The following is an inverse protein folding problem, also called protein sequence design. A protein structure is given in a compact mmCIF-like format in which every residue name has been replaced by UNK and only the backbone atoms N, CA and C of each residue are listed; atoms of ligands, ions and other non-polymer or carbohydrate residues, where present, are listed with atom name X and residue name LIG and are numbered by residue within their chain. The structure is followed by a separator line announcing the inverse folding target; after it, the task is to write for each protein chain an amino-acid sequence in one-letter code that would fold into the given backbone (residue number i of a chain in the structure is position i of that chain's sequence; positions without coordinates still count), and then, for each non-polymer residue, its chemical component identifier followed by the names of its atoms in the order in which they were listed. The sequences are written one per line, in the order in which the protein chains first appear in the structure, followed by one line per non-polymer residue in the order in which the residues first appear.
data_IF_748795602757
#
_entry.id   IF_748795602757
#
_cell.length_a   1.000
_cell.length_b   1.000
_cell.length_c   1.000
_cell.angle_alpha   90.00
_cell.angle_beta   90.00
_cell.angle_gamma   90.00
#
_symmetry.space_group_name_H-M   'P 1'
#
loop_
_entity.id
_entity.type
_entity.pdbx_description
1 polymer ?
#
# COMPACT_ATOMS: atom_id res chain seq x y z
N UNK A 1 -18.56 15.88 6.09
CA UNK A 1 -19.81 16.65 5.95
C UNK A 1 -20.78 16.55 5.17
N UNK A 2 -20.60 17.08 3.72
CA UNK A 2 -20.98 16.91 2.59
C UNK A 2 -21.65 16.08 2.11
N UNK A 3 -20.74 14.80 2.14
CA UNK A 3 -21.17 13.06 1.83
C UNK A 3 -22.06 12.79 2.85
N UNK A 4 -22.26 12.99 4.41
CA UNK A 4 -23.06 12.53 5.27
C UNK A 4 -24.89 13.91 4.86
N UNK A 5 -24.28 15.27 4.37
CA UNK A 5 -25.53 15.53 4.08
C UNK A 5 -26.65 15.53 3.06
N UNK A 6 -25.71 15.12 2.31
CA UNK A 6 -25.98 14.65 0.89
C UNK A 6 -26.33 12.84 0.72
N UNK A 7 -26.23 12.20 1.86
CA UNK A 7 -26.42 10.75 1.65
C UNK A 7 -25.56 9.75 0.02
N UNK A 8 -24.44 10.41 0.20
CA UNK A 8 -23.33 9.82 -0.73
C UNK A 8 -22.33 8.69 0.38
N UNK A 9 -21.55 7.70 -0.61
CA UNK A 9 -20.86 6.69 -0.21
C UNK A 9 -19.39 7.63 -0.72
N UNK A 10 -18.65 7.89 0.84
CA UNK A 10 -17.21 8.28 0.81
C UNK A 10 -16.55 7.02 0.52
N UNK A 11 -15.52 7.07 -0.77
CA UNK A 11 -14.55 6.49 -0.89
C UNK A 11 -13.00 6.70 -0.36
N UNK A 12 -12.83 6.05 0.35
CA UNK A 12 -11.64 5.93 1.05
C UNK A 12 -10.21 6.12 0.38
N UNK A 13 -9.60 6.71 -0.24
CA UNK A 13 -8.60 7.25 -1.01
C UNK A 13 -7.24 5.86 -0.61
N UNK A 14 -7.51 5.21 0.92
CA UNK A 14 -6.42 4.31 0.98
C UNK A 14 -6.92 3.11 1.77
N UNK A 15 -7.05 3.77 3.27
CA UNK A 15 -7.83 3.06 4.36
C UNK A 15 -9.47 2.57 3.97
N UNK A 16 -9.28 1.48 3.19
CA UNK A 16 -10.28 0.56 2.57
C UNK A 16 -10.03 -0.78 1.85
N UNK A 17 -10.75 -1.95 2.56
CA UNK A 17 -10.09 -3.18 2.34
C UNK A 17 -10.21 -3.01 0.57
N UNK A 18 -11.23 -2.65 0.34
CA UNK A 18 -11.24 -2.89 -1.24
C UNK A 18 -10.19 -1.96 -2.32
N UNK A 19 -9.93 -1.23 -1.90
CA UNK A 19 -9.16 0.36 -2.38
C UNK A 19 -8.02 -0.54 -2.13
N UNK A 20 -7.41 -1.11 -1.20
CA UNK A 20 -5.91 -1.87 -0.78
C UNK A 20 -5.92 -2.87 -1.39
N UNK A 21 -7.14 -4.11 -1.82
CA UNK A 21 -7.45 -5.32 -2.38
C UNK A 21 -6.84 -4.78 -3.94
N UNK A 22 -7.99 -3.64 -4.51
CA UNK A 22 -7.50 -3.19 -6.08
C UNK A 22 -5.61 -2.56 -6.15
N UNK A 23 -5.42 -2.15 -5.09
CA UNK A 23 -3.84 -2.09 -5.35
C UNK A 23 -3.07 -3.26 -5.39
N UNK A 24 -3.36 -4.56 -4.59
CA UNK A 24 -2.84 -5.23 -4.62
C UNK A 24 -2.43 -6.41 -6.04
N UNK A 25 -3.44 -6.05 -6.71
CA UNK A 25 -3.15 -6.44 -8.03
C UNK A 25 -2.39 -6.14 -8.88
N UNK A 26 -1.33 -4.67 -8.41
CA UNK A 26 -0.24 -4.70 -8.94
C UNK A 26 0.87 -5.77 -9.27
N UNK A 27 0.90 -6.21 -7.87
CA UNK A 27 1.73 -7.22 -7.32
C UNK A 27 1.66 -8.90 -8.54
N UNK A 28 -0.12 -9.09 -8.08
CA UNK A 28 -0.33 -10.24 -8.95
C UNK A 28 0.45 -10.12 -10.58
N UNK A 29 0.05 -8.56 -10.78
CA UNK A 29 0.89 -8.77 -12.14
C UNK A 29 2.35 -8.71 -12.09
N UNK A 30 2.83 -7.62 -11.27
CA UNK A 30 4.51 -7.66 -11.84
C UNK A 30 4.81 -9.34 -11.51
N UNK A 31 4.62 -9.87 -10.43
CA UNK A 31 4.90 -11.79 -9.83
C UNK A 31 4.37 -12.49 -11.56
N UNK A 32 3.49 -12.52 -12.10
CA UNK A 32 2.80 -13.26 -13.25
C UNK A 32 4.10 -12.70 -13.98
N UNK A 33 3.97 -11.70 -14.45
CA UNK A 33 4.74 -11.41 -15.42
C UNK A 33 6.46 -11.22 -15.48
N UNK A 34 6.96 -11.54 -14.26
CA UNK A 34 8.52 -11.94 -13.79
C UNK A 34 8.32 -12.07 -12.25
N UNK A 35 8.76 -13.79 -12.72
CA UNK A 35 8.22 -14.34 -11.72
C UNK A 35 9.88 -14.34 -10.18
N UNK A 36 10.78 -13.91 -10.96
CA UNK A 36 12.04 -14.22 -10.23
C UNK A 36 12.43 -12.56 -9.27
N UNK A 37 11.43 -11.91 -9.21
CA UNK A 37 11.62 -11.15 -8.51
C UNK A 37 11.57 -11.17 -6.83
N UNK A 38 12.49 -10.32 -6.26
CA UNK A 38 12.79 -10.92 -4.85
C UNK A 38 12.71 -10.15 -4.25
N UNK A 39 12.80 -8.74 -4.99
CA UNK A 39 12.04 -7.56 -3.91
C UNK A 39 11.30 -6.68 -4.43
N UNK A 40 10.45 -5.93 -3.96
CA UNK A 40 9.48 -4.89 -4.38
C UNK A 40 9.47 -3.92 -3.79
N UNK A 41 10.46 -2.39 -4.41
CA UNK A 41 10.07 -1.41 -3.51
C UNK A 41 8.45 -0.60 -4.35
N UNK A 42 7.64 0.13 -2.93
CA UNK A 42 6.95 0.30 -3.37
C UNK A 42 6.83 1.99 -2.50
N UNK A 43 6.02 2.97 -3.43
CA UNK A 43 5.58 4.17 -2.97
C UNK A 43 5.02 4.29 -1.47
N UNK A 44 4.88 4.90 -0.79
CA UNK A 44 3.95 5.10 0.78
C UNK A 44 3.21 6.36 0.92
N UNK A 45 2.00 6.83 0.60
CA UNK A 45 1.41 7.81 0.64
C UNK A 45 0.56 7.53 2.21
N UNK A 46 -0.87 7.22 2.28
CA UNK A 46 -1.77 6.56 3.01
C UNK A 46 -0.97 5.29 3.75
N UNK A 47 -0.48 4.43 2.81
CA UNK A 47 -0.08 2.83 3.10
C UNK A 47 -1.15 1.84 2.21
N UNK A 48 -1.95 2.34 2.04
CA UNK A 48 -3.30 1.49 0.80
C UNK A 48 -2.40 0.43 -0.41
N UNK A 49 -1.46 1.10 -0.95
CA UNK A 49 -0.70 0.31 -1.72
C UNK A 49 0.47 -0.72 -1.28
N UNK A 50 1.49 0.01 -0.79
CA UNK A 50 2.10 -0.92 -0.07
C UNK A 50 1.58 -2.19 0.76
N UNK A 51 0.56 -2.36 1.35
CA UNK A 51 -0.20 -2.89 2.17
C UNK A 51 -1.44 -3.91 1.03
N UNK A 52 -1.80 -3.73 -0.04
CA UNK A 52 -2.20 -4.37 -1.04
C UNK A 52 -1.18 -5.60 -1.79
N UNK A 53 0.25 -4.23 -2.15
CA UNK A 53 0.99 -4.93 -3.02
C UNK A 53 2.09 -6.33 -2.21
N UNK A 54 2.01 -5.91 -0.71
CA UNK A 54 2.56 -6.51 0.67
C UNK A 54 1.64 -8.26 0.77
N UNK A 55 0.25 -7.97 0.62
CA UNK A 55 -0.49 -9.09 1.07
C UNK A 55 -0.23 -10.14 0.03
N UNK A 56 -0.78 -9.49 -1.24
CA UNK A 56 -0.81 -9.96 -2.71
C UNK A 56 0.60 -10.69 -2.59
N UNK A 57 1.40 -10.31 -3.00
CA UNK A 57 3.59 -10.52 -3.02
C UNK A 57 3.73 -11.95 -2.37
N UNK A 58 3.23 -11.56 -0.90
CA UNK A 58 3.53 -12.63 0.22
C UNK A 58 2.76 -13.67 0.38
N UNK A 59 1.71 -14.06 -0.51
CA UNK A 59 0.58 -14.95 -0.59
C UNK A 59 1.07 -15.64 -1.90
N UNK A 60 1.77 -15.33 -2.76
CA UNK A 60 2.95 -15.74 -3.50
C UNK A 60 4.29 -16.57 -3.19
N UNK A 61 4.67 -15.94 -2.82
CA UNK A 61 6.18 -15.70 -2.16
C UNK A 61 6.30 -15.56 -0.64
N UNK A 62 6.45 -15.94 0.38
CA UNK A 62 6.22 -15.89 1.16
C UNK A 62 7.57 -14.89 1.89
N UNK A 63 8.62 -15.38 0.93
CA UNK A 63 10.17 -14.16 1.00
C UNK A 63 10.36 -13.34 -0.05
N UNK A 64 9.40 -13.02 -0.60
CA UNK A 64 9.85 -11.92 -1.36
C UNK A 64 9.55 -10.85 -0.11
N UNK A 65 11.07 -9.78 -0.34
CA UNK A 65 11.03 -8.57 0.40
C UNK A 65 10.25 -7.28 -0.25
N UNK A 66 9.66 -6.99 0.89
CA UNK A 66 9.21 -5.44 0.72
C UNK A 66 9.88 -4.16 1.46
N UNK A 67 9.86 -3.57 0.31
CA UNK A 67 10.61 -1.99 0.95
C UNK A 67 9.63 -0.64 0.60
N UNK A 68 9.72 -0.23 1.68
CA UNK A 68 8.23 0.91 1.78
C UNK A 68 9.38 2.45 1.10
N UNK A 69 8.93 3.44 0.42
CA UNK A 69 9.61 4.35 0.07
C UNK A 69 8.83 5.74 0.45
N UNK A 70 9.41 6.91 1.61
CA UNK A 70 9.07 7.71 1.02
C UNK A 70 9.60 8.97 1.04
N UNK A 71 8.87 10.10 0.74
CA UNK A 71 9.74 11.62 0.52
C UNK A 71 9.98 11.75 1.85
N UNK A 72 11.73 11.97 2.42
CA UNK A 72 12.14 12.60 3.25
C UNK A 72 11.28 13.63 4.18
N UNK A 73 10.12 15.12 3.24
CA UNK A 73 9.98 15.68 3.75
C UNK A 73 8.24 15.86 4.44
N UNK A 74 8.31 14.44 3.63
CA UNK A 74 6.38 13.60 4.05
C UNK A 74 6.90 12.28 4.79
N UNK A 75 7.21 11.96 5.66
CA UNK A 75 7.71 10.55 6.57
C UNK A 75 6.82 10.12 7.46
N UNK A 76 5.16 10.23 7.09
CA UNK A 76 4.14 9.97 8.00
C UNK A 76 4.10 8.66 8.42
N UNK A 77 3.86 7.77 7.48
CA UNK A 77 3.74 6.42 7.69
C UNK A 77 5.64 5.72 8.47
N UNK A 78 6.50 6.25 8.08
CA UNK A 78 7.33 5.80 8.47
C UNK A 78 7.85 7.03 10.26
N UNK A 79 7.27 7.85 10.31
CA UNK A 79 7.16 8.45 11.77
C UNK A 79 6.34 7.48 12.68
N UNK A 80 5.19 7.44 12.07
CA UNK A 80 4.18 6.15 13.06
C UNK A 80 4.63 4.87 13.65
N UNK A 81 5.60 4.81 12.59
CA UNK A 81 6.19 2.96 12.46
C UNK A 81 7.30 3.09 13.50
N UNK A 82 8.12 3.89 13.33
CA UNK A 82 9.22 4.13 14.55
C UNK A 82 8.99 4.71 15.67
N UNK A 83 8.10 5.33 16.07
CA UNK A 83 7.77 6.36 16.88
C UNK A 83 8.82 8.12 16.76
N UNK A 84 8.65 8.20 16.29
CA UNK A 84 9.63 9.19 15.51
C UNK A 84 8.87 10.83 15.24
N UNK A 85 9.33 11.73 14.94
CA UNK A 85 8.62 13.01 14.26
C UNK A 85 10.12 13.57 13.61
N UNK A 86 10.70 13.19 12.29
CA UNK A 86 11.46 13.63 11.38
C UNK A 86 11.05 14.67 10.31
#
# INVERSE_FOLDING_TARGET
QLAKERGLTVVHPYDDLAVAAGQGTIALEMLAQQPQIDTLVVAIGGGGMISGIATAARSIDPRIDIVGVQTERFPAVWNAMHGEQR
#
